data_IF_370303601348
#
_entry.id   IF_370303601348
#
_cell.length_a   1.000
_cell.length_b   1.000
_cell.length_c   1.000
_cell.angle_alpha   90.00
_cell.angle_beta   90.00
_cell.angle_gamma   90.00
#
_symmetry.space_group_name_H-M   'P 1'
#
loop_
_entity.id
_entity.type
_entity.pdbx_description
1 polymer ?
#
# COMPACT_ATOMS: atom_id res chain seq x y z
N UNK A 1 -3.36 -27.02 -1.80
CA UNK A 1 -2.59 -27.13 -0.76
C UNK A 1 -1.48 -25.65 -0.84
N UNK A 2 -1.94 -24.46 0.04
CA UNK A 2 -0.75 -23.31 0.15
C UNK A 2 0.81 -24.01 0.62
N UNK A 3 1.64 -23.64 -0.42
CA UNK A 3 2.83 -24.01 0.15
C UNK A 3 3.36 -22.97 1.24
N UNK A 4 2.77 -21.96 1.15
CA UNK A 4 3.12 -21.24 2.58
C UNK A 4 2.60 -20.99 3.54
N UNK A 5 1.51 -21.88 3.84
CA UNK A 5 0.93 -22.21 4.97
C UNK A 5 1.88 -23.16 5.81
N UNK A 6 3.01 -22.95 6.51
CA UNK A 6 3.94 -24.61 7.33
C UNK A 6 2.63 -25.40 7.65
N UNK A 7 3.34 -26.56 7.69
CA UNK A 7 2.43 -27.89 7.44
C UNK A 7 2.10 -28.02 9.01
N UNK A 8 2.70 -27.33 9.44
CA UNK A 8 2.51 -27.64 11.54
C UNK A 8 1.38 -26.60 11.77
N UNK A 9 1.39 -25.26 10.92
CA UNK A 9 -0.20 -24.96 11.33
C UNK A 9 -1.47 -25.73 10.66
N UNK A 10 -1.33 -26.59 10.01
CA UNK A 10 -2.40 -27.68 9.58
C UNK A 10 -3.69 -26.62 8.74
N UNK A 11 -4.35 -27.46 8.39
CA UNK A 11 -5.66 -26.50 7.36
C UNK A 11 -6.42 -25.87 8.05
N UNK A 12 -6.70 -24.20 7.57
CA UNK A 12 -7.72 -23.10 8.36
C UNK A 12 -8.90 -24.49 8.39
N UNK A 13 -9.42 -23.97 10.10
CA UNK A 13 -10.70 -24.54 10.17
C UNK A 13 -11.96 -23.51 9.49
N UNK A 14 -13.21 -23.55 10.76
CA UNK A 14 -14.53 -22.73 9.62
C UNK A 14 -14.39 -21.88 10.64
N UNK A 15 -14.78 -20.81 9.99
CA UNK A 15 -15.03 -19.07 10.22
C UNK A 15 -15.47 -18.92 11.10
N UNK A 16 -15.42 -18.33 12.31
CA UNK A 16 -16.05 -17.66 12.87
C UNK A 16 -15.94 -19.06 14.36
N UNK A 17 -15.50 -19.94 14.44
CA UNK A 17 -15.30 -21.11 15.19
C UNK A 17 -13.93 -20.39 16.56
N UNK A 18 -14.46 -21.10 17.31
CA UNK A 18 -13.17 -21.02 18.37
C UNK A 18 -11.73 -21.86 17.97
N UNK A 19 -11.93 -22.58 17.02
CA UNK A 19 -11.07 -23.24 16.22
C UNK A 19 -9.93 -22.37 16.21
N UNK A 20 -11.37 -21.37 14.60
CA UNK A 20 -10.77 -20.40 13.26
C UNK A 20 -9.89 -19.04 14.37
N UNK A 21 -10.27 -18.90 15.24
CA UNK A 21 -9.90 -17.77 16.47
C UNK A 21 -8.60 -18.39 17.11
N UNK A 22 -8.21 -19.62 17.47
CA UNK A 22 -6.64 -19.89 17.86
C UNK A 22 -6.14 -20.37 16.53
N UNK A 23 -6.25 -20.80 15.50
CA UNK A 23 -5.30 -21.21 14.03
C UNK A 23 -5.37 -19.51 14.04
N UNK A 24 -6.11 -18.53 13.62
CA UNK A 24 -5.45 -17.23 13.26
C UNK A 24 -4.73 -16.83 14.13
N UNK A 25 -4.53 -17.10 15.44
CA UNK A 25 -3.30 -16.49 16.07
C UNK A 25 -2.43 -16.72 16.40
N UNK A 26 -2.00 -18.25 16.06
CA UNK A 26 -1.39 -19.16 15.86
C UNK A 26 -0.81 -18.42 14.21
N UNK A 27 -1.46 -18.26 13.56
CA UNK A 27 -1.05 -17.65 11.77
C UNK A 27 -0.34 -16.34 11.88
N UNK A 28 -1.30 -15.07 12.61
CA UNK A 28 -0.81 -14.09 13.02
C UNK A 28 0.74 -14.04 13.68
N UNK A 29 0.91 -14.85 14.78
CA UNK A 29 2.16 -14.77 15.01
C UNK A 29 2.94 -14.97 14.26
N UNK A 30 3.27 -16.15 13.73
CA UNK A 30 4.20 -16.74 12.95
C UNK A 30 4.45 -15.73 11.57
N UNK A 31 3.38 -14.64 11.26
CA UNK A 31 3.59 -13.66 10.41
C UNK A 31 4.09 -12.22 10.52
N UNK A 32 3.69 -12.12 11.59
CA UNK A 32 4.61 -10.95 12.45
C UNK A 32 5.81 -11.65 12.71
N UNK A 33 6.67 -12.63 13.32
CA UNK A 33 8.37 -13.36 13.40
C UNK A 33 8.60 -13.30 12.81
N UNK A 34 8.36 -14.22 11.32
CA UNK A 34 8.95 -14.91 10.68
C UNK A 34 8.93 -14.14 9.47
N UNK A 35 7.84 -13.50 8.98
CA UNK A 35 7.28 -12.71 7.38
C UNK A 35 7.73 -11.67 7.77
N UNK A 36 7.22 -10.87 8.63
CA UNK A 36 7.73 -9.32 9.03
C UNK A 36 6.29 -9.20 8.59
N UNK A 37 5.01 -9.14 8.64
CA UNK A 37 3.87 -9.03 7.90
C UNK A 37 3.61 -8.10 8.71
N UNK A 38 3.46 -6.73 8.61
CA UNK A 38 2.79 -5.75 9.42
C UNK A 38 0.81 -5.85 9.08
N UNK A 39 0.84 -6.43 8.09
CA UNK A 39 -0.66 -6.53 7.96
C UNK A 39 -1.74 -7.87 8.85
N UNK A 40 -0.54 -8.61 9.43
CA UNK A 40 -1.29 -9.51 10.19
C UNK A 40 -2.34 -9.31 11.76
N UNK A 41 -2.17 -8.22 12.08
CA UNK A 41 -3.23 -7.51 12.68
C UNK A 41 -4.10 -7.18 12.28
N UNK A 42 -4.60 -6.89 10.84
CA UNK A 42 -5.52 -5.88 10.31
C UNK A 42 -7.08 -7.16 9.95
N UNK A 43 -8.11 -6.94 10.82
CA UNK A 43 -8.82 -7.74 10.50
C UNK A 43 -10.14 -7.34 9.39
N UNK A 44 -9.85 -6.60 8.62
CA UNK A 44 -10.28 -6.18 7.17
C UNK A 44 -9.68 -7.38 6.33
N UNK A 45 -8.26 -7.49 6.31
CA UNK A 45 -7.52 -9.19 5.55
C UNK A 45 -7.47 -10.19 6.58
N UNK A 46 -8.61 -10.77 6.43
CA UNK A 46 -9.29 -11.87 7.45
C UNK A 46 -7.80 -13.45 7.21
N UNK A 47 -6.76 -13.32 7.45
CA UNK A 47 -5.13 -13.88 7.18
C UNK A 47 -5.82 -14.93 7.27
N UNK A 48 -4.94 -16.09 6.01
CA UNK A 48 -5.44 -17.37 5.74
C UNK A 48 -5.44 -17.96 4.75
N UNK A 49 -6.20 -16.74 3.73
CA UNK A 49 -6.80 -17.41 2.69
C UNK A 49 -6.25 -16.48 0.89
N UNK A 50 -5.26 -15.47 1.57
CA UNK A 50 -4.35 -14.79 0.45
C UNK A 50 -3.02 -15.11 0.37
N UNK A 51 -2.96 -15.41 -1.06
CA UNK A 51 -1.75 -16.12 -1.84
C UNK A 51 -0.49 -15.07 -1.57
N UNK A 52 0.59 -15.76 -1.46
CA UNK A 52 1.33 -14.12 -1.61
C UNK A 52 1.91 -12.92 -2.31
N UNK A 53 1.21 -13.31 -3.24
CA UNK A 53 0.68 -11.93 -4.45
C UNK A 53 -0.13 -10.91 -3.70
N UNK A 54 -1.33 -11.71 -3.59
CA UNK A 54 -2.50 -11.09 -2.66
C UNK A 54 -2.14 -10.33 -1.27
N UNK A 55 -1.40 -10.67 -0.68
CA UNK A 55 -0.60 -10.24 0.62
C UNK A 55 0.11 -9.49 0.26
N UNK A 56 1.12 -9.34 -0.72
CA UNK A 56 1.74 -8.26 -1.00
C UNK A 56 1.22 -7.04 -1.53
N UNK A 57 -0.18 -7.38 -2.01
CA UNK A 57 -0.94 -6.12 -2.68
C UNK A 57 -1.83 -5.49 -1.23
N UNK A 58 -2.03 -6.48 -0.85
CA UNK A 58 -2.54 -5.42 0.65
C UNK A 58 -1.61 -4.63 1.33
N UNK A 59 -0.18 -5.23 1.56
CA UNK A 59 0.92 -4.23 2.44
C UNK A 59 1.20 -3.54 1.09
N UNK A 60 1.06 -3.34 0.09
CA UNK A 60 1.23 -2.16 -0.86
C UNK A 60 0.05 -0.93 -0.64
N UNK A 61 -1.41 -1.37 -0.64
CA UNK A 61 -2.41 -0.34 -0.08
C UNK A 61 -1.93 0.38 0.84
N UNK A 62 -1.85 -0.35 2.01
CA UNK A 62 -1.76 -0.24 2.97
C UNK A 62 -0.14 1.03 3.42
N UNK A 63 0.39 0.52 2.76
CA UNK A 63 1.87 1.06 2.66
C UNK A 63 1.68 2.69 2.02
N UNK A 64 0.78 2.59 0.28
CA UNK A 64 0.50 3.68 -0.29
C UNK A 64 -0.29 4.98 0.49
N UNK A 65 -1.48 4.05 1.37
CA UNK A 65 -2.74 5.26 2.06
C UNK A 65 -1.68 5.53 3.08
N UNK A 66 -0.77 4.79 3.82
CA UNK A 66 0.21 5.60 5.21
C UNK A 66 0.88 6.44 4.39
N UNK A 67 1.73 6.53 3.13
CA UNK A 67 2.49 6.97 3.01
C UNK A 67 1.65 8.56 2.38
N UNK A 68 0.88 8.65 1.56
CA UNK A 68 -0.03 9.23 0.99
C UNK A 68 -0.28 10.56 2.20
N UNK A 69 -0.99 9.93 3.28
CA UNK A 69 -0.98 10.32 4.60
C UNK A 69 -0.14 11.16 5.04
N UNK A 70 0.94 10.55 5.45
CA UNK A 70 2.42 11.22 5.82
C UNK A 70 2.78 12.31 5.14
N UNK A 71 2.56 12.60 3.49
CA UNK A 71 2.79 13.20 2.81
C UNK A 71 2.10 14.62 2.51
N UNK A 72 0.97 14.15 2.75
CA UNK A 72 -0.12 15.48 3.01
C UNK A 72 0.37 16.14 4.39
N UNK A 73 0.53 15.15 5.60
CA UNK A 73 0.96 15.79 6.81
C UNK A 73 2.17 16.59 6.66
N UNK A 74 2.95 15.99 5.35
CA UNK A 74 4.38 16.93 5.61
C UNK A 74 5.16 16.47 6.52
N UNK A 75 4.93 15.39 6.26
CA UNK A 75 6.54 14.26 7.64
C UNK A 75 7.27 14.19 6.25
N UNK A 76 8.63 13.88 7.20
CA UNK A 76 9.99 13.61 6.26
C UNK A 76 9.85 12.48 5.19
N UNK A 77 10.14 12.70 3.99
CA UNK A 77 10.02 11.58 2.92
C UNK A 77 10.59 10.45 3.56
N UNK A 78 9.87 8.94 3.08
CA UNK A 78 10.46 8.08 3.70
C UNK A 78 11.45 7.07 2.73
N UNK A 79 12.33 8.45 2.65
CA UNK A 79 13.68 7.79 1.59
C UNK A 79 14.54 6.26 2.33
N UNK A 80 14.70 5.27 2.38
CA UNK A 80 15.87 4.21 2.77
C UNK A 80 17.22 4.48 2.15
N UNK A 81 18.00 4.56 3.60
CA UNK A 81 19.33 4.67 3.67
C UNK A 81 20.00 3.29 2.95
N UNK A 82 19.26 2.46 3.56
CA UNK A 82 19.63 0.61 2.40
C UNK A 82 19.73 0.61 1.26
N UNK A 83 21.36 -0.41 0.40
CA UNK A 83 21.66 -0.28 -0.60
C UNK A 83 20.46 -1.28 -1.37
N UNK A 84 20.02 -2.26 -0.69
CA UNK A 84 18.69 -3.22 -1.19
C UNK A 84 17.45 -2.68 -1.11
N UNK A 85 16.87 -1.59 -2.52
CA UNK A 85 15.78 -0.76 -2.19
C UNK A 85 14.75 -1.82 -2.82
N UNK A 86 13.49 -1.99 -1.92
CA UNK A 86 12.24 -3.17 -1.85
C UNK A 86 11.19 -2.53 -3.29
N UNK A 87 10.36 -2.94 -4.00
CA UNK A 87 9.50 -2.45 -4.56
C UNK A 87 8.95 -1.73 -3.90
N UNK A 88 7.83 -2.11 -2.92
CA UNK A 88 7.59 -1.39 -1.77
C UNK A 88 7.85 -0.24 -1.07
N UNK A 89 9.29 -0.16 -0.66
CA UNK A 89 9.63 1.43 -0.59
C UNK A 89 9.60 2.13 -1.36
N UNK A 90 10.15 1.59 -2.78
CA UNK A 90 9.90 2.80 -4.00
C UNK A 90 8.62 3.33 -4.02
N UNK A 91 7.46 2.72 -3.67
CA UNK A 91 6.45 2.50 -4.23
C UNK A 91 6.06 3.80 -2.55
N UNK A 92 6.18 3.57 -1.60
CA UNK A 92 6.14 3.95 -0.30
C UNK A 92 6.88 5.71 -0.71
N UNK A 93 7.86 6.12 -0.69
CA UNK A 93 8.62 7.21 -2.05
C UNK A 93 7.29 8.08 -2.70
N UNK A 94 6.94 7.56 -3.76
CA UNK A 94 6.19 7.98 -4.56
C UNK A 94 4.92 8.13 -3.67
N UNK A 95 4.43 7.40 -2.88
CA UNK A 95 2.95 7.63 -2.49
C UNK A 95 3.05 8.97 -1.52
N UNK A 96 4.68 9.58 -0.91
CA UNK A 96 4.77 10.17 0.00
C UNK A 96 4.96 11.59 -1.41
N UNK A 97 5.37 11.31 -2.12
CA UNK A 97 5.58 12.68 -3.08
C UNK A 97 3.98 13.19 -3.44
N UNK A 98 3.31 12.35 -4.21
CA UNK A 98 1.96 12.52 -4.36
C UNK A 98 0.96 13.31 -2.77
N UNK A 99 1.38 12.83 -1.87
CA UNK A 99 0.32 13.47 -0.76
C UNK A 99 1.57 14.80 -0.55
N UNK A 100 2.63 14.98 -0.59
CA UNK A 100 3.13 16.11 -0.52
C UNK A 100 3.07 16.94 -1.45
N UNK A 101 2.31 16.55 -2.61
CA UNK A 101 2.07 17.70 -4.32
C UNK A 101 0.56 18.68 -3.36
N UNK A 102 0.07 18.11 -2.60
CA UNK A 102 -0.91 18.86 -2.06
C UNK A 102 -0.87 20.20 -1.06
N UNK A 103 0.24 19.91 -0.43
CA UNK A 103 1.04 21.04 0.52
C UNK A 103 1.15 22.51 -0.42
N UNK A 104 2.13 22.07 -1.21
CA UNK A 104 2.54 23.32 -2.55
C UNK A 104 2.59 22.69 -3.80
N UNK A 105 2.84 23.45 -4.66
CA UNK A 105 3.03 23.84 -6.14
C UNK A 105 4.19 23.52 -5.98
N UNK A 106 5.02 24.65 -5.66
CA UNK A 106 6.87 24.62 -5.82
C UNK A 106 6.96 23.67 -4.86
N UNK A 107 8.00 22.71 -5.47
CA UNK A 107 8.79 21.68 -4.76
C UNK A 107 9.55 22.09 -4.34
N UNK A 108 9.67 21.54 -2.79
CA UNK A 108 10.97 22.17 -1.68
C UNK A 108 11.94 20.96 -1.86
N UNK A 109 13.30 21.16 -0.92
CA UNK A 109 14.22 20.07 -1.35
C UNK A 109 13.57 18.49 -0.74
N UNK A 110 13.18 18.87 0.24
CA UNK A 110 12.44 17.11 0.41
C UNK A 110 11.79 16.56 -0.66
N UNK A 111 10.64 16.97 -1.46
CA UNK A 111 10.43 16.68 -2.83
C UNK A 111 11.52 16.64 -3.72
N UNK A 112 12.32 17.66 -3.96
CA UNK A 112 13.10 17.19 -4.67
C UNK A 112 13.79 15.98 -4.45
N UNK A 113 14.78 15.73 -3.72
CA UNK A 113 15.50 14.70 -3.28
C UNK A 113 14.75 13.11 -3.38
N UNK A 114 13.67 13.08 -3.29
CA UNK A 114 12.81 12.28 -2.87
C UNK A 114 12.48 11.64 -4.42
N UNK A 115 11.87 12.86 -5.52
CA UNK A 115 11.85 12.60 -6.57
C UNK A 115 12.98 12.16 -7.47
N UNK A 116 14.18 12.85 -7.18
CA UNK A 116 15.50 12.05 -7.95
C UNK A 116 15.52 10.93 -7.49
N UNK A 117 15.48 10.37 -6.18
CA UNK A 117 16.02 8.98 -5.56
C UNK A 117 14.88 8.28 -6.13
N UNK A 118 13.72 8.50 -6.65
CA UNK A 118 13.02 7.83 -7.15
C UNK A 118 13.05 7.29 -8.87
N UNK A 119 13.11 8.53 -9.62
CA UNK A 119 13.76 8.51 -10.96
C UNK A 119 15.52 7.63 -11.40
N UNK A 120 16.08 7.59 -10.07
CA UNK A 120 17.67 7.17 -10.32
C UNK A 120 17.22 5.43 -9.72
N UNK A 121 16.21 4.96 -9.72
CA UNK A 121 15.62 3.67 -9.34
C UNK A 121 14.21 2.88 -9.83
N UNK A 122 14.13 4.06 -10.49
CA UNK A 122 13.17 3.07 -12.08
C UNK A 122 13.69 1.91 -12.49
N UNK A 123 12.49 0.90 -12.32
CA UNK A 123 12.21 -0.42 -13.05
C UNK A 123 11.01 -0.77 -13.77
N UNK A 124 10.94 -1.28 -15.02
CA UNK A 124 9.64 -1.37 -15.86
C UNK A 124 8.18 -1.78 -14.63
N UNK A 125 8.70 -2.38 -13.80
CA UNK A 125 7.62 -2.30 -12.37
C UNK A 125 7.06 -1.25 -11.78
N UNK A 126 8.22 -0.89 -11.08
CA UNK A 126 7.96 0.17 -10.63
C UNK A 126 7.42 1.43 -11.00
N UNK A 127 7.89 1.78 -12.81
CA UNK A 127 7.10 2.43 -13.37
C UNK A 127 5.70 2.08 -13.28
N UNK A 128 5.00 1.12 -13.54
CA UNK A 128 3.50 0.57 -13.81
C UNK A 128 3.29 0.86 -12.38
N UNK A 129 3.70 0.72 -11.31
CA UNK A 129 3.16 1.12 -9.76
C UNK A 129 3.10 2.89 -9.39
N UNK A 130 4.21 3.33 -9.74
CA UNK A 130 4.15 5.00 -9.64
C UNK A 130 2.91 5.51 -10.69
N UNK A 131 2.83 5.22 -12.03
CA UNK A 131 1.79 5.47 -12.91
C UNK A 131 0.39 5.56 -11.93
N UNK A 132 -0.01 4.17 -11.56
CA UNK A 132 -0.94 3.54 -10.82
C UNK A 132 -1.15 4.49 -9.57
N UNK A 133 -0.12 4.46 -8.92
CA UNK A 133 0.04 5.81 -7.77
C UNK A 133 -0.77 6.72 -8.22
N UNK A 134 0.27 7.74 -9.12
CA UNK A 134 -0.23 9.16 -9.52
C UNK A 134 -1.40 9.17 -10.01
N UNK A 135 -1.90 8.39 -11.10
CA UNK A 135 -3.65 8.76 -11.52
C UNK A 135 -4.52 8.18 -10.79
N UNK A 136 -4.37 6.78 -9.86
CA UNK A 136 -4.95 6.93 -8.75
C UNK A 136 -5.43 7.97 -7.90
N UNK A 137 -4.62 8.82 -7.36
CA UNK A 137 -5.08 9.79 -7.00
C UNK A 137 -5.49 11.24 -7.20
N UNK A 138 -5.50 11.46 -8.50
CA UNK A 138 -5.47 12.50 -9.28
C UNK A 138 -7.34 12.02 -9.49
N UNK A 139 -7.48 10.83 -9.78
CA UNK A 139 -9.09 10.20 -10.41
C UNK A 139 -9.48 9.98 -9.14
N UNK A 140 -9.04 9.79 -7.72
CA UNK A 140 -9.74 9.90 -6.25
C UNK A 140 -10.37 11.40 -6.13
N UNK A 141 -9.44 12.68 -6.32
CA UNK A 141 -9.57 13.93 -6.29
C UNK A 141 -10.82 14.35 -6.83
N UNK A 142 -10.63 13.75 -8.02
CA UNK A 142 -11.21 14.42 -9.68
C UNK A 142 -13.13 13.50 -9.32
N UNK A 143 -13.04 12.61 -8.62
CA UNK A 143 -14.75 11.86 -8.40
C UNK A 143 -14.52 11.18 -9.78
N UNK A 144 -13.69 10.80 -10.34
CA UNK A 144 -13.61 9.14 -11.37
C UNK A 144 -13.63 8.27 -10.61
N UNK A 145 -14.40 7.18 -11.45
CA UNK A 145 -14.11 5.94 -11.27
C UNK A 145 -13.11 5.00 -10.31
N UNK A 146 -13.32 4.30 -9.30
CA UNK A 146 -11.75 3.61 -8.52
C UNK A 146 -11.48 2.62 -9.54
N UNK A 147 -11.94 2.31 -11.18
CA UNK A 147 -12.06 1.25 -11.95
C UNK A 147 -10.67 1.33 -12.73
N UNK A 148 -9.71 1.21 -13.04
CA UNK A 148 -8.50 1.95 -13.90
C UNK A 148 -8.47 0.95 -15.20
N UNK A 149 -8.14 1.78 -16.35
CA UNK A 149 -8.02 0.63 -17.79
C UNK A 149 -7.45 -0.39 -17.67
N UNK A 150 -6.47 -0.73 -16.82
CA UNK A 150 -5.53 -2.07 -16.76
C UNK A 150 -6.11 -3.22 -15.59
N UNK A 151 -6.03 -4.11 -16.15
CA UNK A 151 -6.66 -5.35 -15.60
C UNK A 151 -5.37 -6.32 -14.32
N UNK A 152 -4.04 -5.47 -14.60
CA UNK A 152 -2.94 -5.88 -13.88
C UNK A 152 -3.05 -5.58 -12.43
N UNK A 153 -3.47 -7.21 -11.32
CA UNK A 153 -3.94 -6.60 -10.05
C UNK A 153 -2.49 -6.05 -9.38
N UNK A 154 -1.47 -5.88 -9.54
CA UNK A 154 -0.57 -4.80 -9.05
C UNK A 154 -0.83 -3.40 -9.23
N UNK A 155 -0.92 -3.18 -10.46
CA UNK A 155 -2.08 -1.93 -10.79
C UNK A 155 -2.91 -1.49 -10.54
N UNK A 156 -3.77 -2.29 -10.49
CA UNK A 156 -4.91 -2.14 -9.95
C UNK A 156 -5.09 -1.43 -8.48
N UNK A 157 -4.53 -2.68 -7.59
CA UNK A 157 -4.34 -2.32 -6.23
C UNK A 157 -3.76 -1.19 -5.49
N UNK A 158 -2.49 -0.35 -6.57
CA UNK A 158 -1.90 0.60 -6.09
C UNK A 158 -2.89 1.55 -6.68
N UNK A 159 -3.47 1.38 -7.67
CA UNK A 159 -4.33 2.60 -8.08
C UNK A 159 -5.70 2.97 -7.00
N UNK A 160 -6.35 1.77 -6.59
CA UNK A 160 -7.50 1.76 -5.73
C UNK A 160 -7.24 2.62 -4.33
N UNK A 161 -5.87 2.17 -4.03
CA UNK A 161 -5.12 2.98 -2.79
C UNK A 161 -5.10 4.25 -2.43
N UNK A 162 -4.24 4.86 -3.92
CA UNK A 162 -4.03 5.60 -3.96
C UNK A 162 -5.33 6.85 -3.95
N UNK A 163 -6.53 6.12 -4.98
CA UNK A 163 -7.81 6.27 -5.34
C UNK A 163 -8.89 6.83 -3.96
N UNK A 164 -8.80 5.85 -2.99
CA UNK A 164 -9.46 6.32 -1.42
C UNK A 164 -8.93 7.33 -0.92
N UNK A 165 -7.17 7.77 -0.96
CA UNK A 165 -6.80 8.54 -0.56
C UNK A 165 -7.51 9.74 -0.67
N UNK A 166 -7.00 10.00 -2.36
CA UNK A 166 -7.49 11.35 -2.85
C UNK A 166 -9.00 11.31 -2.74
N UNK A 167 -9.81 10.53 -2.83
CA UNK A 167 -11.76 10.48 -2.69
C UNK A 167 -11.58 11.19 -1.24
N UNK A 168 -11.22 10.52 -0.40
CA UNK A 168 -11.08 10.91 1.14
C UNK A 168 -10.56 12.24 1.26
N UNK A 169 -9.63 12.70 0.82
CA UNK A 169 -9.26 14.50 0.94
C UNK A 169 -10.58 15.38 -0.09
N UNK A 170 -10.82 14.69 -1.38
CA UNK A 170 -11.66 15.42 -1.60
C UNK A 170 -13.43 16.15 -0.78
N UNK A 171 -13.34 14.85 -0.04
CA UNK A 171 -14.78 14.46 0.64
C UNK A 171 -14.46 15.39 1.92
N UNK A 172 -12.98 15.89 2.63
CA UNK A 172 -12.88 16.16 3.48
C UNK A 172 -12.75 18.27 3.35
N UNK A 173 -12.52 17.95 1.92
CA UNK A 173 -12.46 19.40 1.37
C UNK A 173 -13.57 20.11 0.46
N UNK A 174 -14.71 19.23 0.78
CA UNK A 174 -16.17 19.51 0.19
C UNK A 174 -16.70 20.72 0.94
N UNK A 175 -17.14 22.21 0.38
CA UNK A 175 -17.73 23.18 1.07
C UNK A 175 -19.09 22.84 1.33
N UNK A 176 -19.97 22.03 1.27
CA UNK A 176 -21.01 21.33 1.45
C UNK A 176 -21.53 20.70 3.01
N UNK A 177 -20.27 19.83 3.25
CA UNK A 177 -20.04 19.11 4.56
C UNK A 177 -20.62 20.01 5.35
#
# INVERSE_FOLDING_TARGET
MRDDIPEWLGKPPLRGSDEWTAWLEKWRTYARSELRDSAADDPDFDFGLLTTEERWRVILKLEIQRQVAQGIAGDRAPIPSVRRISDLAHAGVIAWLVGHSVKSQIPDEAFRRANEWTDQRMTPRRRQVAHAIRYGFLAGIGGEPAAPGSSQDEYVAAYEAAWDSGNALAIENDPRG
#
